data_IF_518741951020
#
_entry.id   IF_518741951020
#
_cell.length_a   1.000
_cell.length_b   1.000
_cell.length_c   1.000
_cell.angle_alpha   90.00
_cell.angle_beta   90.00
_cell.angle_gamma   90.00
#
_symmetry.space_group_name_H-M   'P 1'
#
loop_
_entity.id
_entity.type
_entity.pdbx_description
1 polymer ?
#
# COMPACT_ATOMS: atom_id res chain seq x y z
N UNK A 1 6.03 -4.15 -10.97
CA UNK A 1 5.36 -3.38 -10.97
C UNK A 1 5.04 -2.78 -9.85
N UNK A 2 4.33 -3.37 -8.87
CA UNK A 2 4.02 -2.66 -7.57
C UNK A 2 5.28 -1.89 -6.79
N UNK A 3 6.32 -2.37 -7.21
CA UNK A 3 8.00 -1.76 -5.92
C UNK A 3 8.44 -0.79 -6.97
N UNK A 4 7.69 -0.50 -8.45
CA UNK A 4 8.22 0.46 -8.89
C UNK A 4 7.13 1.53 -9.21
N UNK A 5 5.72 1.43 -8.85
CA UNK A 5 4.70 2.54 -8.21
C UNK A 5 4.94 3.00 -6.93
N UNK A 6 5.40 2.34 -6.11
CA UNK A 6 6.09 2.50 -4.87
C UNK A 6 7.46 3.43 -5.01
N UNK A 7 8.28 3.62 -5.80
CA UNK A 7 9.19 4.26 -6.07
C UNK A 7 9.08 5.31 -6.96
N UNK A 8 7.81 5.81 -7.51
CA UNK A 8 7.37 6.79 -8.20
C UNK A 8 6.45 7.49 -7.56
N UNK A 9 5.87 6.91 -6.72
CA UNK A 9 4.33 7.60 -5.81
C UNK A 9 5.69 8.29 -4.77
N UNK A 10 6.62 7.90 -4.21
CA UNK A 10 7.71 8.42 -3.20
C UNK A 10 8.18 9.94 -3.25
N UNK A 11 8.02 9.91 -5.02
CA UNK A 11 8.43 11.09 -5.53
C UNK A 11 7.38 12.40 -5.63
N UNK A 12 7.46 13.58 -4.60
CA UNK A 12 5.70 14.25 -4.32
C UNK A 12 5.43 15.14 -5.71
N UNK A 13 6.38 15.43 -6.42
CA UNK A 13 6.47 15.84 -8.12
C UNK A 13 5.87 14.58 -9.13
N UNK A 14 5.30 13.68 -8.46
CA UNK A 14 4.40 12.23 -9.35
C UNK A 14 2.90 12.55 -8.58
N UNK A 15 2.69 13.85 -7.16
CA UNK A 15 1.70 13.60 -6.54
C UNK A 15 0.26 13.77 -7.43
N UNK A 16 0.15 14.84 -8.19
CA UNK A 16 -1.19 15.45 -8.81
C UNK A 16 -0.82 14.26 -10.15
N UNK A 17 0.23 13.74 -10.57
CA UNK A 17 -0.70 13.08 -11.82
C UNK A 17 -1.14 11.86 -11.15
N UNK A 18 -0.74 11.15 -9.77
CA UNK A 18 -1.40 10.15 -9.31
C UNK A 18 -2.70 10.08 -8.80
N UNK A 19 -2.86 11.44 -8.62
CA UNK A 19 -4.55 12.05 -7.97
C UNK A 19 -5.27 12.06 -9.33
N UNK A 20 -4.70 12.71 -10.44
CA UNK A 20 -5.91 12.43 -11.27
C UNK A 20 -5.77 11.23 -12.17
N UNK A 21 -5.03 10.27 -12.24
CA UNK A 21 -4.95 8.88 -12.54
C UNK A 21 -6.02 8.20 -11.17
N UNK A 22 -6.17 8.40 -10.42
CA UNK A 22 -7.29 7.68 -9.37
C UNK A 22 -8.49 8.40 -9.59
N UNK A 23 -8.35 9.52 -9.96
CA UNK A 23 -10.06 10.17 -10.07
C UNK A 23 -10.28 9.39 -11.05
N UNK A 24 -9.56 9.67 -12.35
CA UNK A 24 -10.15 9.17 -13.41
C UNK A 24 -10.34 7.47 -13.35
N UNK A 25 -9.65 6.89 -12.72
CA UNK A 25 -10.23 5.04 -12.64
C UNK A 25 -10.81 4.96 -11.66
N UNK A 26 -11.26 5.53 -10.78
CA UNK A 26 -12.34 5.76 -9.37
C UNK A 26 -13.52 6.60 -9.53
N UNK A 27 -13.54 7.17 -10.26
CA UNK A 27 -14.67 8.02 -10.91
C UNK A 27 -15.19 9.15 -9.71
N UNK A 28 -13.96 9.27 -8.89
CA UNK A 28 -14.09 10.40 -7.29
C UNK A 28 -13.15 11.62 -8.27
N UNK A 29 -13.96 12.84 -7.92
CA UNK A 29 -13.57 14.29 -7.85
C UNK A 29 -12.55 14.41 -7.16
N UNK A 30 -11.41 15.22 -8.30
CA UNK A 30 -10.04 15.39 -7.31
C UNK A 30 -9.78 16.08 -5.93
N UNK A 31 -10.39 16.93 -5.82
CA UNK A 31 -10.70 17.90 -4.89
C UNK A 31 -11.16 16.89 -3.16
N UNK A 32 -11.69 15.85 -3.69
CA UNK A 32 -11.80 14.62 -2.45
C UNK A 32 -10.39 14.02 -2.15
N UNK A 33 -10.00 13.61 -3.53
CA UNK A 33 -8.47 12.57 -3.35
C UNK A 33 -7.56 13.68 -2.45
N UNK A 34 -7.21 15.09 -3.43
CA UNK A 34 -6.47 16.11 -2.79
C UNK A 34 -6.51 16.36 -0.79
N UNK A 35 -7.97 16.20 -0.60
CA UNK A 35 -8.06 16.18 0.58
C UNK A 35 -7.79 15.30 1.69
N UNK A 36 -8.04 13.60 0.87
CA UNK A 36 -7.39 12.27 1.55
C UNK A 36 -6.13 12.25 2.21
N UNK A 37 -4.71 13.09 1.05
CA UNK A 37 -3.96 12.84 1.44
C UNK A 37 -3.36 14.05 1.59
N UNK A 38 -3.77 15.07 2.21
CA UNK A 38 -3.42 16.14 2.68
C UNK A 38 -2.59 16.07 4.04
N UNK A 39 -1.67 16.85 3.62
CA UNK A 39 -0.58 16.88 5.01
C UNK A 39 0.17 15.51 4.86
N UNK A 40 0.03 14.00 4.16
CA UNK A 40 0.47 13.06 4.11
C UNK A 40 1.42 12.66 2.82
N UNK A 41 2.69 12.18 3.28
CA UNK A 41 3.62 11.58 1.58
C UNK A 41 2.88 10.68 1.31
N UNK A 42 2.75 10.34 -0.26
CA UNK A 42 1.85 9.59 -0.53
C UNK A 42 3.08 8.21 -0.89
N UNK A 43 4.46 7.89 -0.90
CA UNK A 43 4.92 6.98 -0.19
C UNK A 43 4.61 6.15 0.94
N UNK A 44 4.30 7.20 2.06
CA UNK A 44 4.30 6.46 3.03
C UNK A 44 2.57 6.15 3.10
N UNK A 45 1.65 6.72 2.85
CA UNK A 45 0.42 6.52 3.01
C UNK A 45 -0.16 5.34 2.33
N UNK A 46 0.64 5.18 1.36
CA UNK A 46 0.39 3.73 -0.07
C UNK A 46 1.29 2.90 -0.10
N UNK A 47 2.08 2.51 1.37
CA UNK A 47 3.14 1.79 1.40
C UNK A 47 2.84 0.51 1.34
N UNK A 48 3.64 -0.45 0.85
CA UNK A 48 2.91 -1.75 0.13
C UNK A 48 3.56 -2.66 1.67
N UNK A 49 4.19 -2.20 2.64
CA UNK A 49 5.18 -2.65 3.52
C UNK A 49 4.10 -3.41 4.59
N UNK A 50 4.12 -4.98 4.79
CA UNK A 50 3.40 -5.57 5.75
C UNK A 50 4.06 -5.81 7.09
N UNK A 51 4.29 -4.44 7.43
CA UNK A 51 4.95 -4.58 9.08
C UNK A 51 3.96 -4.91 10.03
N UNK A 52 4.92 -5.05 11.26
CA UNK A 52 4.05 -5.52 12.62
C UNK A 52 2.76 -4.61 12.94
N UNK A 53 3.10 -3.03 13.01
CA UNK A 53 1.84 -2.28 13.07
C UNK A 53 0.62 -2.59 11.74
N UNK A 54 0.97 -2.58 10.50
CA UNK A 54 -0.08 -2.91 9.52
C UNK A 54 -1.27 -3.81 9.77
N UNK A 55 0.06 -5.09 10.08
CA UNK A 55 -0.81 -6.16 10.57
C UNK A 55 -1.66 -6.54 11.79
N UNK A 56 -1.07 -5.59 12.83
CA UNK A 56 -1.88 -5.40 14.07
C UNK A 56 -3.11 -4.34 14.01
N UNK A 57 -3.34 -3.55 12.87
CA UNK A 57 -4.47 -3.00 12.40
C UNK A 57 -5.29 -3.64 11.97
N UNK A 58 -4.79 -5.00 11.21
CA UNK A 58 -5.66 -6.17 10.22
C UNK A 58 -6.28 -6.92 11.53
N UNK A 59 -5.48 -7.12 12.37
CA UNK A 59 -5.98 -8.36 13.53
C UNK A 59 -7.37 -7.08 14.01
N UNK A 60 -6.62 -6.24 14.54
CA UNK A 60 -7.69 -5.41 15.25
C UNK A 60 -8.79 -5.39 14.91
N UNK A 61 -9.21 -5.19 13.43
CA UNK A 61 -10.00 -5.80 12.18
C UNK A 61 -11.41 -6.71 12.09
N UNK A 62 -9.99 -7.70 12.35
CA UNK A 62 -10.70 -9.06 12.15
C UNK A 62 -11.72 -9.60 13.56
N UNK A 63 -10.74 -8.87 14.73
CA UNK A 63 -11.38 -8.94 16.16
C UNK A 63 -12.95 -8.49 15.76
N UNK A 64 -12.74 -6.84 16.01
CA UNK A 64 -13.84 -6.40 15.78
C UNK A 64 -14.96 -7.40 15.18
N UNK A 65 -14.61 -7.56 13.67
CA UNK A 65 -15.95 -8.33 13.01
C UNK A 65 -16.18 -9.58 13.76
N UNK A 66 -15.43 -10.25 14.23
CA UNK A 66 -15.46 -11.49 14.88
C UNK A 66 -16.85 -11.11 16.16
N UNK A 67 -16.03 -10.18 16.83
CA UNK A 67 -17.35 -9.24 18.11
C UNK A 67 -18.74 -8.92 17.33
N UNK A 68 -18.77 -8.13 16.46
CA UNK A 68 -19.89 -7.60 15.65
C UNK A 68 -20.92 -9.28 15.29
N UNK A 69 -20.06 -10.18 15.02
CA UNK A 69 -20.78 -11.34 14.41
C UNK A 69 -20.64 -11.52 12.83
N UNK A 70 -20.28 -10.42 12.19
CA UNK A 70 -19.55 -9.87 10.45
C UNK A 70 -18.82 -11.58 10.05
N UNK A 71 -17.96 -12.24 11.11
CA UNK A 71 -17.55 -13.38 10.41
C UNK A 71 -17.47 -14.44 11.88
N UNK A 72 -17.79 -16.14 11.43
CA UNK A 72 -17.62 -16.67 11.86
C UNK A 72 -16.94 -17.41 12.66
N UNK A 73 -15.83 -17.45 12.06
CA UNK A 73 -14.39 -17.88 12.05
C UNK A 73 -13.23 -16.77 12.25
N UNK A 74 -12.01 -17.23 12.96
CA UNK A 74 -11.10 -15.95 13.77
C UNK A 74 -10.25 -16.44 13.21
N UNK A 75 -9.08 -15.61 12.92
CA UNK A 75 -8.03 -16.13 11.73
C UNK A 75 -7.05 -14.93 12.32
N UNK A 76 -5.65 -14.83 11.98
CA UNK A 76 -4.99 -13.95 11.94
C UNK A 76 -4.53 -13.68 10.33
N UNK A 77 -4.21 -11.90 10.41
CA UNK A 77 -3.44 -11.13 9.70
C UNK A 77 -2.13 -11.96 9.25
N UNK A 78 -1.08 -12.62 10.23
CA UNK A 78 -0.21 -12.94 10.02
C UNK A 78 -0.10 -14.30 9.60
N UNK A 79 -1.25 -15.15 9.51
CA UNK A 79 -1.57 -16.48 8.60
C UNK A 79 -1.36 -16.09 7.62
N UNK A 80 -2.14 -15.02 6.90
CA UNK A 80 -2.62 -14.73 5.92
C UNK A 80 -1.23 -13.84 4.57
N UNK A 81 -0.40 -13.09 5.49
CA UNK A 81 0.50 -12.28 5.01
C UNK A 81 1.37 -13.05 4.14
N UNK A 82 1.85 -12.87 3.23
CA UNK A 82 3.53 -13.25 2.95
C UNK A 82 4.57 -12.34 2.75
N UNK A 83 5.04 -11.54 3.59
CA UNK A 83 6.04 -10.33 3.50
C UNK A 83 7.11 -10.77 2.80
N UNK A 84 7.80 -12.20 2.74
CA UNK A 84 8.35 -12.32 1.91
C UNK A 84 8.85 -12.56 0.18
N UNK A 85 7.47 -12.12 -0.38
CA UNK A 85 6.92 -11.78 -1.51
C UNK A 85 7.33 -10.49 -2.31
N UNK A 86 7.51 -9.21 -0.81
CA UNK A 86 7.67 -7.80 -0.99
C UNK A 86 9.36 -8.01 -1.12
N UNK A 87 9.64 -8.40 -0.03
CA UNK A 87 11.26 -8.91 -0.16
C UNK A 87 12.05 -9.08 -1.34
N UNK A 88 11.37 -10.74 -1.67
CA UNK A 88 11.79 -11.29 -2.95
C UNK A 88 11.79 -10.16 -4.00
N UNK A 89 10.58 -9.42 -4.42
CA UNK A 89 10.55 -8.79 -5.51
C UNK A 89 11.07 -7.36 -5.14
N UNK A 90 11.64 -7.13 -4.23
CA UNK A 90 12.65 -5.78 -4.00
C UNK A 90 13.82 -6.13 -3.92
N UNK A 91 14.50 -7.20 -3.75
CA UNK A 91 15.96 -7.84 -4.23
C UNK A 91 15.66 -7.77 -5.74
N UNK A 92 14.89 -8.25 -6.17
CA UNK A 92 14.39 -8.32 -7.80
C UNK A 92 15.11 -6.84 -8.39
N UNK A 93 14.17 -6.35 -8.00
CA UNK A 93 13.89 -4.80 -8.69
C UNK A 93 15.19 -4.00 -8.31
N UNK A 94 16.06 -4.32 -7.27
CA UNK A 94 17.56 -3.84 -7.03
C UNK A 94 18.59 -4.16 -7.94
N UNK A 95 18.12 -5.67 -8.21
CA UNK A 95 19.26 -6.34 -8.85
C UNK A 95 19.27 -6.16 -10.83
N UNK A 96 18.03 -5.77 -11.02
CA UNK A 96 17.87 -5.34 -12.30
C UNK A 96 18.05 -3.77 -12.35
N UNK A 97 18.01 -2.78 -11.70
CA UNK A 97 18.68 -1.50 -11.60
C UNK A 97 20.13 -1.68 -11.70
N UNK A 98 20.61 -1.87 -11.00
CA UNK A 98 22.37 -2.00 -11.26
C UNK A 98 22.70 -3.30 -12.60
N UNK A 99 22.53 -3.73 -12.83
CA UNK A 99 22.42 -4.38 -14.63
C UNK A 99 21.94 -3.39 -15.41
N UNK A 100 21.01 -2.50 -15.16
CA UNK A 100 20.81 -1.50 -16.68
C UNK A 100 21.91 0.08 -16.40
N UNK A 101 22.67 0.31 -14.99
CA UNK A 101 23.84 1.17 -15.01
C UNK A 101 24.86 0.41 -15.33
N UNK A 102 25.30 -0.54 -16.03
CA UNK A 102 26.50 -0.99 -16.07
C UNK A 102 26.35 -1.51 -17.97
#
# INVERSE_FOLDING_TARGET
VQLQAQDWLAREENRDAYIELVSKQASYPVVILQSEYRGRKLGDALSPRLDADFLGRLDASIQAAKRFGLIRREFSAEQWAAPELLEAAGKLAKAKAVAQAA
#
